data_IF_857435147063
#
_entry.id   IF_857435147063
#
_cell.length_a   1.000
_cell.length_b   1.000
_cell.length_c   1.000
_cell.angle_alpha   90.00
_cell.angle_beta   90.00
_cell.angle_gamma   90.00
#
_symmetry.space_group_name_H-M   'P 1'
#
loop_
_entity.id
_entity.type
_entity.pdbx_description
1 polymer ?
#
# COMPACT_ATOMS: atom_id res chain seq x y z
N UNK A 1 8.33 -18.70 16.90
CA UNK A 1 7.57 -18.30 16.98
C UNK A 1 6.55 -17.70 17.85
N UNK A 2 6.37 -16.14 18.00
CA UNK A 2 5.41 -15.48 19.31
C UNK A 2 4.44 -15.07 18.57
N UNK A 3 3.08 -15.82 18.52
CA UNK A 3 1.63 -15.76 17.82
C UNK A 3 0.46 -14.88 18.95
N UNK A 4 -0.24 -14.06 17.90
CA UNK A 4 -1.42 -13.48 18.40
C UNK A 4 -2.42 -14.48 18.68
N UNK A 5 -2.93 -14.86 19.96
CA UNK A 5 -4.45 -15.12 20.27
C UNK A 5 -4.41 -17.46 20.27
N UNK A 6 -5.27 -17.15 20.51
CA UNK A 6 -5.35 -19.12 20.29
C UNK A 6 -5.38 -19.13 18.97
N UNK A 7 -6.38 -18.72 18.60
CA UNK A 7 -6.94 -19.18 17.01
C UNK A 7 -5.33 -19.34 16.35
N UNK A 8 -4.37 -17.93 15.81
CA UNK A 8 -3.16 -18.25 15.13
C UNK A 8 -2.35 -19.27 15.30
N UNK A 9 -2.32 -19.48 17.08
CA UNK A 9 -1.71 -20.51 18.03
C UNK A 9 -2.42 -21.81 17.46
N UNK A 10 -3.67 -22.15 17.24
CA UNK A 10 -3.88 -23.60 17.37
C UNK A 10 -3.37 -23.78 15.77
N UNK A 11 -3.43 -23.14 14.80
CA UNK A 11 -3.08 -23.36 13.41
C UNK A 11 -1.35 -23.44 13.49
N UNK A 12 -0.33 -22.14 13.80
CA UNK A 12 0.80 -22.79 13.74
C UNK A 12 1.08 -24.11 14.17
N UNK A 13 0.23 -24.34 15.64
CA UNK A 13 0.95 -25.44 16.42
C UNK A 13 0.30 -26.71 15.15
N UNK A 14 -0.55 -26.73 14.61
CA UNK A 14 -0.44 -27.94 14.05
C UNK A 14 0.29 -28.24 12.55
N UNK A 15 0.62 -27.21 12.16
CA UNK A 15 1.20 -26.50 10.74
C UNK A 15 2.99 -26.64 11.04
N UNK A 16 3.44 -26.67 12.24
CA UNK A 16 4.87 -26.01 12.36
C UNK A 16 5.64 -27.10 11.86
N UNK A 17 6.97 -26.93 12.01
CA UNK A 17 8.09 -28.33 11.90
C UNK A 17 8.15 -28.69 13.26
N UNK A 18 8.16 -30.24 13.81
CA UNK A 18 8.00 -30.75 15.11
C UNK A 18 9.70 -30.29 15.40
N UNK A 19 10.28 -30.67 14.41
CA UNK A 19 11.91 -30.56 14.50
C UNK A 19 12.91 -29.11 14.88
N UNK A 20 11.95 -28.36 14.85
CA UNK A 20 12.96 -26.98 14.62
C UNK A 20 11.99 -25.74 15.02
N UNK A 21 10.79 -25.76 15.07
CA UNK A 21 10.08 -24.70 15.49
C UNK A 21 9.16 -24.82 17.04
N UNK A 22 9.07 -23.69 17.04
CA UNK A 22 8.43 -23.46 18.96
C UNK A 22 7.24 -22.55 18.52
N UNK A 23 6.11 -22.62 19.06
CA UNK A 23 5.06 -21.58 19.00
C UNK A 23 5.04 -21.46 20.16
N UNK A 24 4.58 -20.11 20.81
CA UNK A 24 4.02 -19.18 21.93
C UNK A 24 3.44 -18.38 21.47
N UNK A 25 2.03 -18.49 21.83
CA UNK A 25 0.40 -18.10 21.93
C UNK A 25 0.41 -17.34 23.33
N UNK A 26 0.60 -15.69 22.67
CA UNK A 26 -0.33 -14.73 23.15
C UNK A 26 -1.56 -14.56 23.34
N UNK A 27 -2.02 -14.78 24.86
CA UNK A 27 -3.27 -14.57 25.45
C UNK A 27 -3.42 -13.10 26.33
N UNK A 28 -4.31 -12.51 24.96
CA UNK A 28 -4.78 -10.84 25.80
C UNK A 28 -3.67 -10.16 25.60
N UNK A 29 -4.06 -9.00 25.94
CA UNK A 29 -3.23 -8.08 25.52
C UNK A 29 -1.79 -7.76 25.88
N UNK A 30 -0.87 -7.45 26.21
CA UNK A 30 0.57 -7.66 26.41
C UNK A 30 0.40 -5.80 27.44
N UNK A 31 1.09 -6.53 28.47
CA UNK A 31 1.19 -4.94 29.40
C UNK A 31 1.70 -4.18 28.77
N UNK A 32 1.98 -2.86 28.61
CA UNK A 32 2.74 -1.66 28.59
C UNK A 32 3.54 -1.41 29.27
N UNK A 33 5.19 -1.94 28.87
CA UNK A 33 6.51 -1.70 29.89
C UNK A 33 6.99 -0.94 29.69
N UNK A 34 6.05 0.28 28.64
CA UNK A 34 6.79 1.63 28.94
C UNK A 34 6.52 1.95 30.02
N UNK A 35 5.17 2.14 30.07
CA UNK A 35 4.50 2.49 31.50
C UNK A 35 4.35 1.48 32.88
N UNK A 36 4.45 0.63 32.59
CA UNK A 36 4.55 -0.61 33.98
C UNK A 36 5.98 -0.76 34.34
N UNK A 37 5.66 -0.51 36.20
CA UNK A 37 7.04 -0.55 36.94
C UNK A 37 7.23 -1.85 36.73
N UNK A 38 8.84 -2.05 36.96
CA UNK A 38 9.37 -3.42 36.62
C UNK A 38 8.43 -4.20 37.08
N UNK A 39 8.22 -4.28 38.70
CA UNK A 39 7.71 -5.31 39.56
C UNK A 39 6.32 -5.44 38.99
N UNK A 40 5.73 -4.65 38.46
CA UNK A 40 4.23 -5.20 37.41
C UNK A 40 4.56 -5.92 36.47
N UNK A 41 5.76 -5.86 35.90
CA UNK A 41 6.16 -6.21 34.18
C UNK A 41 6.48 -7.74 34.98
N UNK A 42 7.30 -7.92 35.79
CA UNK A 42 7.13 -9.53 36.42
C UNK A 42 6.38 -9.85 37.00
N UNK A 43 4.74 -9.14 37.60
CA UNK A 43 3.74 -9.83 38.00
C UNK A 43 3.19 -10.39 36.75
N UNK A 44 3.47 -10.33 35.57
CA UNK A 44 2.78 -10.82 34.14
C UNK A 44 3.08 -11.86 33.81
N UNK A 45 1.77 -12.72 34.17
CA UNK A 45 2.03 -14.44 33.23
C UNK A 45 2.38 -14.44 31.86
N UNK A 46 2.18 -13.67 31.01
CA UNK A 46 2.80 -13.53 29.47
C UNK A 46 4.26 -12.89 29.67
N UNK A 47 4.56 -12.33 30.20
CA UNK A 47 5.89 -11.75 30.03
C UNK A 47 6.56 -12.77 30.71
N UNK A 48 6.57 -13.65 31.83
CA UNK A 48 7.31 -14.27 32.95
C UNK A 48 7.36 -15.76 31.71
N UNK A 49 5.98 -16.24 30.80
CA UNK A 49 6.23 -17.17 30.13
C UNK A 49 7.01 -16.84 28.79
N UNK A 50 6.78 -15.69 28.35
CA UNK A 50 8.01 -15.43 26.97
C UNK A 50 9.65 -15.64 27.80
N UNK A 51 10.09 -15.05 28.90
CA UNK A 51 11.14 -14.91 29.53
C UNK A 51 11.55 -16.38 29.44
N UNK A 52 11.12 -17.21 30.24
CA UNK A 52 11.10 -18.44 30.74
C UNK A 52 11.02 -18.95 29.21
N UNK A 53 10.40 -18.93 28.09
CA UNK A 53 10.41 -19.54 27.04
C UNK A 53 12.02 -19.11 25.85
N UNK A 54 12.34 -17.77 26.29
CA UNK A 54 13.75 -17.42 25.57
C UNK A 54 14.66 -17.58 26.38
N UNK A 55 14.91 -18.08 27.57
CA UNK A 55 15.89 -18.07 28.36
C UNK A 55 17.14 -17.50 29.02
N UNK A 56 16.89 -16.26 28.55
CA UNK A 56 17.86 -15.22 28.36
C UNK A 56 18.13 -14.72 29.93
N UNK A 57 16.58 -14.71 31.08
CA UNK A 57 16.33 -13.95 32.10
C UNK A 57 16.02 -12.19 31.61
N UNK A 58 16.07 -11.75 32.89
CA UNK A 58 15.52 -10.37 32.68
C UNK A 58 16.18 -9.22 33.14
N UNK A 59 16.63 -8.14 32.80
CA UNK A 59 16.67 -7.02 34.17
C UNK A 59 18.32 -6.96 33.72
N UNK A 60 19.15 -5.87 34.59
CA UNK A 60 20.74 -5.63 34.10
C UNK A 60 21.66 -6.67 34.90
N UNK A 61 20.74 -7.53 36.01
CA UNK A 61 21.94 -8.45 36.68
C UNK A 61 21.92 -9.49 36.07
N UNK A 62 20.49 -10.13 35.51
CA UNK A 62 20.34 -11.36 35.29
C UNK A 62 20.15 -11.46 33.99
N UNK A 63 19.89 -10.74 33.11
CA UNK A 63 19.98 -10.88 31.63
C UNK A 63 21.17 -11.60 31.05
N UNK A 64 20.69 -12.47 30.03
CA UNK A 64 22.14 -13.18 29.65
C UNK A 64 21.86 -13.41 27.93
N UNK A 65 22.29 -13.08 27.25
CA UNK A 65 21.96 -13.13 25.63
C UNK A 65 22.57 -14.59 25.09
N UNK A 66 23.61 -15.17 25.56
CA UNK A 66 24.15 -16.09 25.61
C UNK A 66 23.81 -17.22 25.80
N UNK A 67 22.41 -16.83 26.91
CA UNK A 67 21.83 -18.28 26.99
C UNK A 67 20.70 -18.47 26.38
N UNK A 68 20.44 -17.55 25.15
CA UNK A 68 19.27 -17.59 24.57
C UNK A 68 19.23 -19.00 23.73
N UNK A 69 17.82 -19.38 23.78
CA UNK A 69 17.44 -20.77 23.22
C UNK A 69 17.51 -20.67 22.28
N UNK A 70 17.15 -19.78 21.66
CA UNK A 70 15.99 -19.70 20.12
C UNK A 70 16.90 -18.28 19.07
N UNK A 71 17.88 -18.86 18.45
CA UNK A 71 18.49 -17.64 18.11
C UNK A 71 17.51 -16.73 16.64
N UNK A 72 16.04 -17.41 16.82
CA UNK A 72 15.45 -16.92 15.28
C UNK A 72 14.01 -16.87 16.26
N UNK A 73 13.58 -15.54 16.36
CA UNK A 73 12.97 -15.56 17.47
C UNK A 73 12.12 -14.68 16.27
N UNK A 74 10.57 -15.21 15.70
CA UNK A 74 9.62 -14.30 14.84
C UNK A 74 8.26 -14.14 15.60
N UNK A 75 8.35 -12.87 15.08
CA UNK A 75 6.97 -12.24 15.58
C UNK A 75 5.65 -12.40 14.88
N UNK A 76 4.80 -12.90 15.03
CA UNK A 76 3.91 -13.10 13.87
C UNK A 76 2.48 -12.89 14.51
N UNK A 77 1.98 -11.90 13.81
CA UNK A 77 0.94 -10.70 14.20
C UNK A 77 0.06 -10.73 12.88
N UNK A 78 -1.22 -10.22 13.15
CA UNK A 78 -2.18 -9.91 12.30
C UNK A 78 -1.90 -9.13 11.90
N UNK A 79 -2.27 -8.49 10.20
CA UNK A 79 -2.53 -7.20 9.64
C UNK A 79 -2.82 -6.20 9.94
N UNK A 80 -3.79 -5.90 11.05
CA UNK A 80 -4.78 -5.17 11.52
C UNK A 80 -4.10 -4.18 12.33
N UNK A 81 -4.86 -3.53 13.16
CA UNK A 81 -4.58 -2.54 13.73
C UNK A 81 -4.30 -3.30 15.54
N UNK A 82 -4.71 -4.38 15.92
CA UNK A 82 -4.29 -4.97 16.83
C UNK A 82 -3.46 -5.92 17.01
N UNK A 83 -2.97 -5.95 15.86
CA UNK A 83 -1.91 -6.85 15.36
C UNK A 83 -0.56 -6.05 15.34
N UNK A 84 -1.02 -4.58 14.63
CA UNK A 84 0.38 -3.81 14.82
C UNK A 84 0.69 -3.40 16.38
N UNK A 85 -0.53 -3.16 17.01
CA UNK A 85 -0.60 -3.07 18.60
C UNK A 85 0.48 -4.09 19.66
N UNK A 86 0.14 -5.37 18.98
CA UNK A 86 0.74 -6.36 20.43
C UNK A 86 1.79 -6.61 19.56
N UNK A 87 2.37 -6.36 18.77
CA UNK A 87 3.99 -6.14 17.61
C UNK A 87 4.43 -4.98 18.00
N UNK A 88 4.08 -3.71 18.00
CA UNK A 88 4.88 -3.08 18.65
C UNK A 88 5.29 -3.22 20.52
N UNK A 89 4.28 -3.42 21.29
CA UNK A 89 4.63 -3.87 22.65
C UNK A 89 5.62 -4.51 22.64
N UNK A 90 5.53 -5.91 21.72
CA UNK A 90 6.95 -6.94 21.91
C UNK A 90 8.12 -6.10 21.36
N UNK A 91 8.29 -5.48 20.17
CA UNK A 91 9.37 -4.40 19.70
C UNK A 91 9.43 -3.65 21.45
N UNK A 92 8.89 -3.31 21.81
CA UNK A 92 9.33 -1.98 22.96
C UNK A 92 9.99 -3.07 24.40
N UNK A 93 9.23 -4.07 24.22
CA UNK A 93 9.53 -5.02 24.93
C UNK A 93 11.26 -5.65 24.81
N UNK A 94 11.20 -5.91 23.40
CA UNK A 94 13.17 -6.37 23.22
C UNK A 94 13.65 -5.22 23.46
N UNK A 95 13.36 -3.86 22.83
CA UNK A 95 14.19 -2.72 22.82
C UNK A 95 14.72 -1.76 24.38
N UNK A 96 14.14 -2.18 25.46
CA UNK A 96 13.81 -1.58 26.35
C UNK A 96 14.60 -3.12 27.35
N UNK A 97 14.16 -3.97 27.54
CA UNK A 97 14.50 -4.97 28.44
C UNK A 97 15.99 -6.16 27.84
N UNK A 98 16.04 -6.22 26.78
CA UNK A 98 16.72 -7.20 25.78
C UNK A 98 17.19 -6.52 24.48
N UNK A 99 17.72 -5.32 24.43
CA UNK A 99 18.32 -4.99 23.63
C UNK A 99 19.58 -5.61 22.76
N UNK A 100 20.31 -6.32 23.45
CA UNK A 100 21.15 -7.20 22.85
C UNK A 100 20.30 -7.87 21.87
N UNK A 101 19.87 -8.50 22.23
CA UNK A 101 18.48 -9.66 20.81
C UNK A 101 18.46 -9.25 19.82
N UNK A 102 18.09 -7.46 19.77
CA UNK A 102 17.74 -7.02 18.39
C UNK A 102 19.47 -6.96 18.04
N UNK A 103 20.35 -6.29 18.53
CA UNK A 103 21.43 -6.29 18.11
C UNK A 103 21.98 -7.11 17.10
N UNK A 104 22.49 -8.03 17.87
CA UNK A 104 22.63 -9.52 17.35
C UNK A 104 21.75 -9.98 16.72
N UNK A 105 20.64 -9.37 16.51
CA UNK A 105 19.80 -10.14 14.95
C UNK A 105 18.79 -10.89 15.00
N UNK A 106 18.86 -11.70 16.12
CA UNK A 106 17.63 -12.50 16.27
C UNK A 106 16.07 -12.20 16.41
N UNK A 107 16.18 -11.29 16.43
CA UNK A 107 14.48 -10.65 16.53
C UNK A 107 13.97 -10.33 14.99
N UNK A 108 12.99 -10.92 14.53
CA UNK A 108 12.20 -11.38 13.04
C UNK A 108 10.64 -11.27 13.23
N UNK A 109 10.04 -10.40 12.27
CA UNK A 109 8.62 -9.95 11.81
C UNK A 109 7.95 -10.58 11.17
N UNK A 110 7.20 -11.74 10.70
CA UNK A 110 7.05 -11.94 9.72
C UNK A 110 5.99 -11.17 8.99
N UNK A 111 6.30 -12.13 7.47
CA UNK A 111 4.82 -11.08 6.59
C UNK A 111 4.65 -12.05 5.73
N UNK A 112 2.86 -12.32 6.50
CA UNK A 112 2.40 -13.32 5.70
C UNK A 112 1.06 -12.58 4.87
N UNK A 113 0.91 -13.02 3.47
CA UNK A 113 0.62 -12.66 2.25
C UNK A 113 -1.12 -12.43 3.00
N UNK A 114 -1.11 -10.75 1.38
CA UNK A 114 -2.44 -10.11 2.18
C UNK A 114 -3.31 -10.53 1.29
N UNK A 115 -2.89 -11.46 -0.37
CA UNK A 115 -3.73 -12.07 -1.10
C UNK A 115 -3.45 -13.40 -1.32
N UNK A 116 -4.25 -13.89 -1.50
CA UNK A 116 -4.62 -15.34 -2.88
C UNK A 116 -5.24 -14.97 -4.02
N UNK A 117 -4.75 -15.09 -4.62
CA UNK A 117 -5.25 -14.94 -6.48
C UNK A 117 -5.22 -16.41 -7.19
N UNK A 118 -6.35 -16.76 -7.81
CA UNK A 118 -6.51 -18.20 -8.01
C UNK A 118 -7.14 -17.95 -9.77
N UNK A 119 -6.38 -18.49 -10.91
CA UNK A 119 -6.79 -18.64 -12.28
C UNK A 119 -6.90 -20.40 -12.45
N UNK A 120 -7.82 -20.88 -12.86
CA UNK A 120 -8.28 -22.00 -12.89
C UNK A 120 -7.36 -22.78 -11.87
N UNK A 121 -6.02 -24.02 -12.21
CA UNK A 121 -5.60 -24.51 -11.05
C UNK A 121 -4.26 -23.84 -10.67
N UNK A 122 -3.82 -22.81 -11.36
CA UNK A 122 -3.19 -21.99 -10.47
C UNK A 122 -3.39 -21.53 -9.20
N UNK A 123 -2.67 -21.02 -8.11
CA UNK A 123 -2.72 -20.02 -7.53
C UNK A 123 -1.55 -19.70 -6.93
N UNK A 124 -1.07 -18.28 -6.53
CA UNK A 124 -0.14 -17.45 -6.04
C UNK A 124 -0.84 -16.65 -4.78
N UNK A 125 0.33 -16.59 -3.55
CA UNK A 125 0.86 -15.64 -3.09
C UNK A 125 0.58 -14.17 -3.29
N UNK A 126 0.60 -12.96 -2.65
CA UNK A 126 0.51 -11.55 -2.97
C UNK A 126 0.96 -11.01 -1.46
N UNK A 127 2.35 -10.37 -1.82
CA UNK A 127 2.08 -9.88 -0.11
C UNK A 127 1.66 -8.80 0.54
N UNK A 128 1.10 -7.65 -0.23
CA UNK A 128 0.80 -6.39 -0.47
C UNK A 128 -0.17 -6.35 -1.58
N UNK A 129 -0.23 -4.67 -1.46
CA UNK A 129 -1.37 -3.94 -2.61
C UNK A 129 -0.33 -3.87 -3.87
N UNK A 130 0.92 -3.57 -3.36
CA UNK A 130 1.62 -3.83 -4.95
C UNK A 130 1.89 -4.94 -5.67
N UNK A 131 2.08 -5.56 -4.72
CA UNK A 131 2.03 -7.16 -5.11
C UNK A 131 0.98 -7.20 -6.02
N UNK A 132 -0.61 -6.85 -5.82
CA UNK A 132 -1.94 -7.65 -6.35
C UNK A 132 -1.86 -6.41 -7.43
N UNK A 133 -1.76 -5.22 -7.51
CA UNK A 133 -1.36 -4.35 -9.05
C UNK A 133 -0.54 -4.67 -10.00
N UNK A 134 0.86 -5.34 -9.38
CA UNK A 134 1.64 -5.85 -10.76
C UNK A 134 1.32 -7.30 -10.82
N UNK A 135 0.61 -8.14 -10.47
CA UNK A 135 0.10 -9.03 -11.12
C UNK A 135 -1.03 -8.39 -11.96
N UNK A 136 -2.41 -8.11 -11.45
CA UNK A 136 -3.13 -7.16 -12.62
C UNK A 136 -2.82 -6.97 -13.32
N UNK A 137 -1.73 -5.98 -13.54
CA UNK A 137 -1.26 -5.54 -14.48
C UNK A 137 -0.54 -6.16 -15.39
N UNK A 138 0.43 -7.09 -14.63
CA UNK A 138 0.87 -8.35 -15.55
C UNK A 138 -0.16 -9.44 -16.67
N UNK A 139 -1.10 -9.74 -15.86
CA UNK A 139 -2.32 -10.22 -16.40
C UNK A 139 -3.07 -9.79 -17.19
N UNK A 140 -3.70 -8.31 -17.08
CA UNK A 140 -4.08 -7.85 -18.02
C UNK A 140 -3.69 -7.17 -19.13
N UNK A 141 -2.36 -6.80 -19.52
CA UNK A 141 -1.53 -7.20 -20.40
C UNK A 141 -1.42 -8.12 -20.93
N UNK A 142 -1.18 -9.45 -20.99
CA UNK A 142 -1.26 -10.46 -21.39
C UNK A 142 -2.46 -10.77 -22.13
N UNK A 143 -1.55 -10.74 -23.98
CA UNK A 143 -2.53 -11.29 -25.31
C UNK A 143 -2.95 -9.70 -25.46
N UNK A 144 -2.78 -8.69 -24.72
CA UNK A 144 -3.53 -7.47 -25.03
C UNK A 144 -2.54 -6.42 -25.78
N UNK A 145 -3.15 -5.53 -26.91
CA UNK A 145 -2.18 -4.62 -27.66
C UNK A 145 -3.33 -3.19 -27.16
N UNK A 146 -2.46 -2.09 -27.16
CA UNK A 146 -2.77 -0.63 -27.27
C UNK A 146 -2.29 -0.24 -28.60
N UNK A 147 -3.24 -0.01 -29.41
CA UNK A 147 -3.55 0.59 -30.70
C UNK A 147 -3.41 2.43 -30.69
N UNK A 148 -2.64 3.05 -30.56
CA UNK A 148 -2.20 3.94 -30.74
C UNK A 148 -2.25 5.27 -31.69
N UNK A 149 -3.01 6.02 -31.47
CA UNK A 149 -3.71 7.33 -32.72
C UNK A 149 -2.46 7.44 -34.43
N UNK A 150 -1.18 7.37 -33.84
CA UNK A 150 -0.07 7.34 -33.85
C UNK A 150 0.14 6.39 -35.50
N UNK A 151 -0.41 5.32 -35.32
CA UNK A 151 -0.44 3.83 -35.63
C UNK A 151 0.68 2.56 -34.98
N UNK A 152 1.37 3.49 -34.15
CA UNK A 152 2.16 2.12 -32.83
C UNK A 152 1.40 1.48 -32.43
N UNK A 153 1.62 0.47 -32.21
CA UNK A 153 1.32 -1.10 -31.44
C UNK A 153 2.38 -0.67 -30.11
N UNK A 154 1.40 -1.34 -29.09
CA UNK A 154 2.17 -1.39 -27.84
C UNK A 154 1.96 -2.52 -27.52
N UNK A 155 2.51 -3.53 -26.78
CA UNK A 155 2.41 -4.97 -26.38
C UNK A 155 3.17 -5.29 -25.10
N UNK A 156 2.71 -6.38 -24.66
CA UNK A 156 3.77 -7.42 -24.00
C UNK A 156 4.48 -6.32 -22.93
N UNK A 157 5.85 -5.70 -22.76
CA UNK A 157 6.94 -4.92 -21.70
C UNK A 157 6.89 -3.68 -21.58
N UNK A 158 6.57 -3.22 -23.11
CA UNK A 158 6.34 -1.87 -23.44
C UNK A 158 4.91 -1.25 -22.93
N UNK A 159 3.75 -2.18 -22.98
CA UNK A 159 2.67 -1.65 -22.69
C UNK A 159 2.27 -1.85 -20.48
N UNK A 160 3.36 -2.67 -20.28
CA UNK A 160 3.23 -2.87 -18.76
C UNK A 160 4.37 -1.98 -18.48
N UNK A 161 5.30 -1.08 -19.29
CA UNK A 161 5.68 -0.22 -18.57
C UNK A 161 4.79 1.04 -18.78
N UNK A 162 4.12 1.66 -19.76
CA UNK A 162 2.74 2.51 -19.81
C UNK A 162 2.00 2.52 -19.02
N UNK A 163 1.24 1.51 -18.67
CA UNK A 163 0.67 1.07 -17.57
C UNK A 163 1.13 1.19 -16.11
N UNK A 164 2.68 0.85 -15.74
CA UNK A 164 2.93 1.65 -14.96
C UNK A 164 2.63 3.02 -14.84
N UNK A 165 3.53 3.40 -15.42
CA UNK A 165 3.19 5.01 -15.21
C UNK A 165 2.29 5.59 -15.60
N UNK A 166 1.10 5.34 -16.09
CA UNK A 166 -0.38 5.22 -15.96
C UNK A 166 -1.00 5.15 -14.92
N UNK A 167 -0.74 4.00 -13.40
CA UNK A 167 -0.07 3.93 -12.27
C UNK A 167 -0.05 5.14 -11.36
N UNK A 168 1.16 5.33 -11.68
CA UNK A 168 1.80 6.25 -10.72
C UNK A 168 1.27 7.74 -11.19
N UNK A 169 1.09 8.17 -12.07
CA UNK A 169 0.05 8.94 -12.85
C UNK A 169 -1.36 9.48 -11.52
N UNK A 170 -2.30 8.14 -11.78
CA UNK A 170 -3.28 8.13 -11.42
C UNK A 170 -3.31 8.54 -9.54
N UNK A 171 -2.00 7.98 -8.87
CA UNK A 171 -1.83 8.49 -7.70
C UNK A 171 -1.96 10.44 -7.16
N UNK A 172 -0.90 10.77 -8.77
CA UNK A 172 -0.84 12.17 -8.54
C UNK A 172 -2.35 12.60 -8.90
N UNK A 173 -3.35 12.27 -9.49
CA UNK A 173 -4.33 12.81 -9.80
C UNK A 173 -5.33 12.45 -8.49
N UNK A 174 -5.37 11.33 -7.75
CA UNK A 174 -6.40 11.46 -6.48
C UNK A 174 -5.69 12.15 -5.17
N UNK A 175 -4.70 12.43 -5.65
CA UNK A 175 -4.48 13.65 -4.28
C UNK A 175 -4.72 15.00 -5.12
N UNK A 176 -5.22 14.91 -6.02
CA UNK A 176 -6.27 16.51 -6.44
C UNK A 176 -7.71 16.14 -6.66
N UNK A 177 -8.30 15.20 -6.66
CA UNK A 177 -9.92 14.56 -6.60
C UNK A 177 -10.26 15.65 -5.98
N UNK A 178 -10.33 15.65 -4.49
CA UNK A 178 -10.60 16.53 -3.73
C UNK A 178 -11.45 17.63 -4.14
N UNK A 179 -10.49 18.40 -4.89
CA UNK A 179 -10.63 19.70 -5.55
C UNK A 179 -11.21 19.94 -6.90
N UNK A 180 -11.33 18.83 -7.78
CA UNK A 180 -11.86 18.61 -8.61
C UNK A 180 -11.97 17.38 -9.56
N UNK A 181 -13.00 17.44 -10.67
CA UNK A 181 -13.21 16.36 -11.39
C UNK A 181 -11.75 15.80 -11.68
N UNK A 182 -11.42 14.28 -11.61
CA UNK A 182 -10.39 13.28 -11.87
C UNK A 182 -9.88 13.59 -13.59
N UNK A 183 -11.05 13.18 -14.33
CA UNK A 183 -10.72 13.64 -16.03
C UNK A 183 -10.55 15.14 -15.86
N UNK A 184 -11.32 15.71 -15.33
CA UNK A 184 -10.65 17.34 -15.76
C UNK A 184 -8.87 17.47 -15.24
N UNK A 185 -8.76 17.13 -14.28
CA UNK A 185 -7.41 17.29 -13.71
C UNK A 185 -6.53 16.59 -14.67
N UNK A 186 -6.85 14.96 -15.14
CA UNK A 186 -5.76 14.20 -16.26
C UNK A 186 -5.54 15.12 -17.61
N UNK A 187 -6.84 15.72 -17.69
CA UNK A 187 -6.76 16.35 -19.43
C UNK A 187 -6.34 17.29 -19.08
N UNK A 188 -6.38 18.43 -18.15
CA UNK A 188 -5.40 19.71 -18.18
C UNK A 188 -3.95 19.55 -17.52
N UNK A 189 -3.57 18.62 -17.11
CA UNK A 189 -2.03 17.66 -16.73
C UNK A 189 -0.97 17.42 -18.00
N UNK A 190 -2.13 16.92 -18.72
CA UNK A 190 -1.96 16.30 -20.47
C UNK A 190 -1.50 17.67 -21.13
N UNK A 191 -2.92 18.57 -20.85
CA UNK A 191 -2.48 19.89 -21.74
C UNK A 191 -1.41 20.57 -21.59
N UNK A 192 -0.72 20.54 -20.04
CA UNK A 192 0.04 21.29 -19.57
C UNK A 192 -0.09 21.86 -18.65
N UNK A 193 -1.80 22.46 -18.35
CA UNK A 193 -1.95 23.55 -17.76
C UNK A 193 -1.22 23.71 -16.39
N UNK A 194 -0.64 22.75 -15.88
CA UNK A 194 0.01 22.69 -14.56
C UNK A 194 1.60 22.64 -14.17
N UNK A 195 2.11 23.19 -15.63
CA UNK A 195 3.75 23.75 -15.94
C UNK A 195 3.78 25.27 -15.51
N UNK A 196 4.76 25.52 -15.42
CA UNK A 196 5.31 27.21 -15.11
C UNK A 196 4.96 27.86 -16.17
N UNK A 197 5.07 27.86 -16.94
CA UNK A 197 4.60 28.25 -18.73
C UNK A 197 2.75 27.86 -18.80
N UNK A 198 1.94 28.04 -18.04
CA UNK A 198 0.74 27.16 -18.52
C UNK A 198 0.31 27.44 -19.74
N UNK A 199 0.03 26.21 -20.21
CA UNK A 199 -0.76 26.14 -21.44
C UNK A 199 -2.04 26.83 -21.57
N UNK A 200 -2.72 27.00 -22.71
CA UNK A 200 -3.65 28.14 -23.29
C UNK A 200 -5.00 26.75 -22.95
N UNK A 201 -5.98 27.44 -21.64
CA UNK A 201 -6.98 26.67 -21.62
C UNK A 201 -7.80 26.33 -22.61
N UNK A 202 -7.52 26.25 -23.93
CA UNK A 202 -8.45 25.56 -24.81
C UNK A 202 -7.86 24.52 -25.01
N UNK A 203 -6.57 24.49 -25.17
CA UNK A 203 -6.01 23.27 -24.93
C UNK A 203 -6.44 21.86 -24.42
N UNK A 204 -6.79 22.50 -22.69
CA UNK A 204 -7.09 21.91 -22.44
C UNK A 204 -8.65 21.22 -22.15
N UNK A 205 -9.38 22.16 -22.74
CA UNK A 205 -11.18 21.98 -23.03
C UNK A 205 -11.10 21.01 -24.20
N UNK A 206 -10.09 20.98 -25.44
CA UNK A 206 -10.53 20.19 -26.66
C UNK A 206 -10.15 18.96 -26.03
N UNK A 207 -9.23 18.66 -25.22
CA UNK A 207 -9.06 17.16 -24.52
C UNK A 207 -10.11 16.96 -23.96
N UNK A 208 -11.01 17.60 -23.18
CA UNK A 208 -12.07 17.09 -22.56
C UNK A 208 -13.08 16.78 -23.54
N UNK A 209 -13.26 17.29 -24.26
CA UNK A 209 -14.15 16.63 -25.77
C UNK A 209 -13.81 15.48 -25.95
N UNK A 210 -12.33 15.28 -25.50
CA UNK A 210 -12.98 13.03 -25.40
C UNK A 210 -13.38 12.32 -24.99
N UNK A 211 -14.46 12.91 -23.65
CA UNK A 211 -15.19 12.13 -23.09
C UNK A 211 -16.75 12.82 -23.09
N UNK A 212 -16.48 13.58 -24.48
CA UNK A 212 -18.06 14.44 -24.73
C UNK A 212 -18.90 13.55 -25.46
N UNK A 213 -20.39 12.87 -24.86
CA UNK A 213 -21.11 11.70 -24.93
C UNK A 213 -22.48 12.30 -26.50
N UNK A 214 -22.84 11.80 -27.37
CA UNK A 214 -23.76 12.37 -28.42
C UNK A 214 -24.63 13.01 -28.05
N UNK A 215 -24.71 14.55 -28.31
CA UNK A 215 -25.67 15.38 -27.87
C UNK A 215 -25.42 16.05 -26.56
N UNK A 216 -24.01 15.97 -26.55
CA UNK A 216 -22.88 17.46 -25.45
C UNK A 216 -22.49 18.35 -26.53
N UNK A 217 -22.64 18.93 -25.98
CA UNK A 217 -21.75 20.55 -26.56
C UNK A 217 -20.67 20.44 -26.02
N UNK A 218 -19.66 21.28 -27.02
CA UNK A 218 -17.90 21.16 -26.96
C UNK A 218 -18.04 21.89 -25.66
N UNK A 219 -16.83 21.65 -24.96
CA UNK A 219 -16.16 21.95 -23.60
C UNK A 219 -15.05 23.51 -24.77
N UNK A 220 -15.90 24.65 -23.69
CA UNK A 220 -14.59 25.76 -23.58
C UNK A 220 -13.86 25.98 -22.58
N UNK A 221 -12.78 26.49 -23.00
CA UNK A 221 -12.13 26.83 -21.57
C UNK A 221 -11.49 27.89 -21.78
N UNK A 222 -11.62 29.39 -20.44
CA UNK A 222 -11.21 30.56 -20.27
C UNK A 222 -11.05 31.02 -18.58
N UNK A 223 -9.41 31.80 -19.22
CA UNK A 223 -8.95 32.58 -17.76
C UNK A 223 -10.10 32.65 -16.61
N UNK A 224 -10.34 32.21 -15.53
CA UNK A 224 -10.98 32.97 -14.42
C UNK A 224 -10.76 33.77 -13.38
N UNK A 225 -11.60 34.18 -12.73
CA UNK A 225 -10.40 35.18 -11.62
C UNK A 225 -9.60 34.42 -11.03
N UNK A 226 -8.44 35.29 -9.99
CA UNK A 226 -7.51 34.97 -9.32
C UNK A 226 -7.07 33.80 -9.85
N UNK A 227 -6.21 33.86 -11.23
CA UNK A 227 -5.37 33.06 -12.26
C UNK A 227 -6.08 31.21 -12.01
N UNK A 228 -7.29 31.35 -11.70
CA UNK A 228 -7.92 29.97 -12.00
C UNK A 228 -8.64 29.77 -13.38
N UNK A 229 -8.88 28.59 -14.17
CA UNK A 229 -9.36 28.19 -15.52
C UNK A 229 -10.60 27.71 -15.07
N UNK A 230 -11.47 28.04 -15.90
CA UNK A 230 -12.97 27.46 -16.11
C UNK A 230 -13.02 27.11 -17.52
N UNK A 231 -13.98 25.90 -17.06
CA UNK A 231 -14.21 25.30 -18.50
C UNK A 231 -15.86 25.09 -18.71
N UNK A 232 -16.51 24.93 -19.34
CA UNK A 232 -17.95 25.00 -19.89
C UNK A 232 -18.40 24.46 -20.82
N UNK A 233 -19.66 23.84 -20.50
CA UNK A 233 -20.20 22.97 -21.92
C UNK A 233 -21.31 23.08 -21.62
N UNK A 234 -22.71 22.77 -22.82
CA UNK A 234 -24.26 22.47 -22.64
C UNK A 234 -24.60 21.40 -22.58
N UNK A 235 -24.88 20.58 -22.05
CA UNK A 235 -25.46 19.10 -21.70
C UNK A 235 -26.27 18.98 -21.04
N UNK A 236 -27.72 18.90 -22.63
CA UNK A 236 -29.01 18.24 -22.62
C UNK A 236 -29.80 19.49 -22.11
N UNK A 237 -28.94 20.63 -22.34
CA UNK A 237 -29.82 22.73 -21.81
C UNK A 237 -29.50 22.85 -20.54
N UNK A 238 -29.07 22.46 -19.86
CA UNK A 238 -27.87 22.30 -18.55
C UNK A 238 -26.07 23.09 -19.15
N UNK A 239 -26.14 24.22 -18.48
CA UNK A 239 -25.09 24.56 -18.35
C UNK A 239 -24.14 23.59 -17.30
N UNK A 240 -22.98 22.72 -17.89
CA UNK A 240 -22.32 22.52 -17.00
C UNK A 240 -20.83 23.12 -16.63
N UNK A 241 -20.07 23.61 -15.52
CA UNK A 241 -19.21 24.54 -15.13
C UNK A 241 -17.88 23.63 -14.51
N UNK A 242 -16.56 23.47 -15.12
CA UNK A 242 -15.77 22.98 -13.79
C UNK A 242 -14.72 23.95 -13.54
N UNK A 243 -13.93 24.68 -12.79
CA UNK A 243 -13.31 25.90 -12.32
C UNK A 243 -11.90 25.02 -11.66
N UNK A 244 -11.07 24.53 -12.21
CA UNK A 244 -9.69 24.88 -11.20
C UNK A 244 -9.08 25.67 -11.00
N UNK A 245 -9.04 26.25 -9.27
CA UNK A 245 -8.31 27.00 -9.05
C UNK A 245 -6.85 27.18 -8.96
N UNK A 246 -6.74 28.19 -8.90
CA UNK A 246 -4.99 29.00 -9.26
C UNK A 246 -4.36 27.95 -8.17
N UNK A 247 -4.97 27.80 -6.98
CA UNK A 247 -4.26 27.19 -5.76
C UNK A 247 -4.08 25.45 -5.99
N UNK A 248 -5.42 24.64 -7.16
CA UNK A 248 -5.01 23.69 -7.39
C UNK A 248 -3.86 24.05 -8.77
N UNK A 249 -3.81 24.12 -9.35
CA UNK A 249 -2.95 24.58 -10.58
C UNK A 249 -1.58 25.17 -10.30
N UNK A 250 -1.74 25.77 -9.43
CA UNK A 250 -0.01 26.02 -8.90
C UNK A 250 0.36 25.38 -7.94
N UNK A 251 -0.02 24.15 -7.11
CA UNK A 251 0.39 23.42 -6.07
C UNK A 251 1.35 22.35 -6.35
N UNK A 252 2.13 21.71 -5.51
CA UNK A 252 3.40 21.27 -5.65
C UNK A 252 3.05 19.57 -5.93
N UNK A 253 1.88 19.03 -6.07
CA UNK A 253 0.97 17.98 -6.36
C UNK A 253 0.47 17.89 -7.70
N UNK A 254 0.18 19.22 -8.34
CA UNK A 254 0.01 19.68 -9.47
C UNK A 254 1.49 19.95 -10.48
N UNK A 255 2.39 20.31 -10.12
CA UNK A 255 3.28 20.28 -10.84
C UNK A 255 4.32 19.05 -10.92
N UNK A 256 4.05 18.30 -9.77
CA UNK A 256 4.38 16.79 -9.98
C UNK A 256 3.88 15.71 -11.02
N UNK A 257 2.42 15.97 -10.85
CA UNK A 257 1.45 15.39 -11.98
C UNK A 257 1.52 15.96 -13.31
N UNK A 258 2.34 17.04 -13.61
CA UNK A 258 2.98 17.62 -14.63
C UNK A 258 4.17 17.20 -15.25
N UNK A 259 5.48 17.25 -14.13
CA UNK A 259 6.48 16.44 -14.69
C UNK A 259 6.11 14.92 -15.02
N UNK A 260 4.95 14.06 -14.30
CA UNK A 260 4.71 12.71 -14.49
C UNK A 260 3.88 12.90 -16.16
N UNK A 261 3.16 14.23 -16.74
CA UNK A 261 2.53 13.92 -17.79
C UNK A 261 3.68 13.61 -18.85
N UNK A 262 4.45 14.56 -18.94
CA UNK A 262 5.40 13.77 -19.72
C UNK A 262 5.74 12.43 -20.69
N UNK A 263 5.70 11.63 -19.74
CA UNK A 263 5.58 10.22 -20.18
C UNK A 263 4.58 9.72 -21.15
N UNK A 264 3.17 10.72 -21.52
CA UNK A 264 1.99 10.26 -22.28
C UNK A 264 2.21 11.42 -23.44
N UNK A 265 3.16 12.45 -23.23
CA UNK A 265 2.95 13.42 -24.57
C UNK A 265 2.77 13.23 -25.90
N UNK A 266 2.14 13.19 -26.47
CA UNK A 266 1.35 12.53 -27.91
C UNK A 266 0.86 11.40 -28.24
N UNK A 267 1.06 11.05 -26.74
CA UNK A 267 0.34 9.17 -27.01
C UNK A 267 -1.43 9.61 -26.89
N UNK A 268 -1.82 10.73 -26.63
CA UNK A 268 -3.42 10.21 -26.23
C UNK A 268 -4.22 12.00 -26.50
N UNK A 269 -3.61 12.57 -27.42
CA UNK A 269 -4.43 13.72 -28.08
C UNK A 269 -5.31 13.10 -29.05
N UNK A 270 -5.81 12.07 -29.12
CA UNK A 270 -6.71 11.19 -30.21
C UNK A 270 -7.22 10.02 -28.93
N UNK A 271 -8.02 9.33 -28.56
CA UNK A 271 -8.54 7.92 -28.24
C UNK A 271 -7.91 7.06 -28.92
N UNK A 272 -7.19 6.16 -27.85
CA UNK A 272 -6.30 5.23 -28.37
C UNK A 272 -7.06 3.86 -28.39
N UNK A 273 -6.71 3.13 -28.75
CA UNK A 273 -8.10 1.49 -28.60
C UNK A 273 -6.91 0.22 -28.54
N UNK A 274 -7.80 -0.09 -26.64
CA UNK A 274 -6.80 -1.30 -25.98
C UNK A 274 -7.89 -2.21 -26.48
N UNK A 275 -7.20 -3.22 -27.17
CA UNK A 275 -7.56 -4.99 -27.68
C UNK A 275 -6.84 -5.99 -26.60
N UNK A 276 -8.16 -6.59 -26.23
CA UNK A 276 -7.48 -8.09 -25.63
C UNK A 276 -8.49 -8.95 -25.89
N UNK A 277 -8.79 -10.09 -26.55
CA UNK A 277 -8.91 -11.19 -27.11
C UNK A 277 -10.46 -10.31 -27.75
N UNK A 278 -11.77 -10.63 -27.41
CA UNK A 278 -12.55 -10.04 -28.07
C UNK A 278 -13.49 -8.62 -27.47
N UNK A 279 -12.75 -8.29 -26.62
CA UNK A 279 -13.11 -6.71 -26.06
C UNK A 279 -11.94 -5.72 -26.62
N UNK A 280 -12.89 -4.81 -26.94
CA UNK A 280 -12.30 -3.19 -27.21
C UNK A 280 -12.60 -2.30 -26.16
N UNK A 281 -11.85 -1.71 -25.75
CA UNK A 281 -11.96 -0.25 -25.29
C UNK A 281 -11.49 1.01 -25.93
N UNK A 282 -11.77 1.44 -25.90
CA UNK A 282 -11.55 2.96 -26.27
C UNK A 282 -10.95 4.08 -24.96
N UNK A 283 -9.61 3.70 -25.06
CA UNK A 283 -8.81 4.72 -23.93
C UNK A 283 -8.67 6.42 -24.08
N UNK A 284 -9.07 7.11 -23.51
CA UNK A 284 -8.77 8.84 -23.89
C UNK A 284 -7.65 9.36 -23.17
N UNK A 285 -6.92 8.25 -21.92
CA UNK A 285 -6.00 8.83 -21.01
C UNK A 285 -5.27 7.93 -20.20
N UNK A 286 -4.36 8.37 -19.52
CA UNK A 286 -3.33 7.61 -18.67
C UNK A 286 -4.63 6.43 -17.82
N UNK A 287 -5.75 7.50 -16.97
CA UNK A 287 -6.04 6.89 -15.99
C UNK A 287 -7.07 5.59 -16.59
N UNK A 288 -8.11 6.16 -18.21
CA UNK A 288 -8.85 5.04 -18.76
C UNK A 288 -8.04 3.61 -19.38
N UNK A 289 -6.52 3.72 -19.33
CA UNK A 289 -5.59 2.65 -20.28
C UNK A 289 -5.45 1.91 -18.92
N UNK A 290 -5.47 2.03 -17.56
CA UNK A 290 -4.76 1.72 -16.22
C UNK A 290 -6.15 0.66 -16.23
N UNK A 291 -7.27 1.55 -15.74
CA UNK A 291 -8.83 0.87 -16.06
C UNK A 291 -9.00 -0.66 -16.82
N UNK A 292 -8.85 0.20 -18.14
CA UNK A 292 -8.48 -1.03 -18.85
C UNK A 292 -7.97 -2.43 -18.96
N UNK A 293 -6.41 -2.45 -18.24
CA UNK A 293 -6.04 -3.31 -18.15
C UNK A 293 -6.10 -3.64 -16.70
N UNK A 294 -6.25 -2.79 -15.53
CA UNK A 294 -6.53 -3.82 -14.36
C UNK A 294 -7.67 -4.75 -14.65
N UNK A 295 -9.34 -4.48 -15.29
CA UNK A 295 -10.49 -4.44 -15.30
C UNK A 295 -10.48 -5.83 -16.01
N UNK A 296 -9.01 -5.92 -16.89
CA UNK A 296 -8.67 -7.28 -18.04
C UNK A 296 -8.27 -8.09 -17.00
N UNK A 297 -6.93 -7.51 -16.09
CA UNK A 297 -6.33 -8.30 -14.66
C UNK A 297 -7.47 -9.17 -14.08
N UNK A 298 -8.39 -8.61 -13.70
CA UNK A 298 -9.65 -9.09 -12.82
C UNK A 298 -9.92 -10.45 -13.39
N UNK A 299 -10.55 -10.59 -14.69
CA UNK A 299 -11.41 -11.30 -15.29
C UNK A 299 -10.72 -12.94 -15.19
N UNK A 300 -11.63 -13.50 -14.71
CA UNK A 300 -11.18 -14.87 -14.21
C UNK A 300 -10.87 -15.18 -13.27
N UNK A 301 -9.99 -14.13 -12.32
CA UNK A 301 -9.45 -14.88 -11.28
C UNK A 301 -10.47 -14.73 -9.96
N UNK A 302 -10.31 -15.51 -9.05
CA UNK A 302 -10.74 -15.21 -7.38
C UNK A 302 -9.83 -14.88 -6.61
N UNK A 303 -9.75 -13.66 -6.45
CA UNK A 303 -9.42 -12.98 -4.82
C UNK A 303 -9.75 -13.33 -3.70
N UNK A 304 -8.54 -13.62 -3.27
CA UNK A 304 -9.25 -13.87 -1.50
C UNK A 304 -8.66 -13.34 -0.78
N UNK A 305 -8.49 -12.14 0.27
CA UNK A 305 -8.12 -11.53 0.70
C UNK A 305 -8.09 -12.02 2.69
N UNK A 306 -6.66 -11.90 2.66
CA UNK A 306 -6.94 -12.47 4.59
C UNK A 306 -7.08 -11.11 5.28
N UNK A 307 -7.86 -11.03 6.26
CA UNK A 307 -7.38 -10.27 7.12
C UNK A 307 -6.75 -10.53 8.74
N UNK A 308 -6.78 -11.64 8.92
CA UNK A 308 -5.69 -12.26 10.20
C UNK A 308 -5.23 -13.67 9.86
N UNK A 309 -4.14 -14.24 10.85
CA UNK A 309 -3.74 -15.18 10.39
C UNK A 309 -4.39 -16.67 10.67
N UNK A 310 -5.89 -16.23 11.22
CA UNK A 310 -6.48 -17.26 12.03
C UNK A 310 -7.34 -17.96 10.56
N UNK A 311 -7.42 -16.87 9.71
CA UNK A 311 -8.62 -17.63 8.21
C UNK A 311 -7.33 -18.19 7.41
N UNK A 312 -6.31 -18.54 8.11
CA UNK A 312 -5.46 -19.46 6.81
C UNK A 312 -5.48 -20.84 7.65
N UNK A 313 -6.16 -21.79 7.20
CA UNK A 313 -5.71 -23.26 7.33
C UNK A 313 -4.33 -23.70 7.42
N UNK A 314 -4.13 -24.87 8.05
CA UNK A 314 -2.60 -24.77 8.86
C UNK A 314 -1.61 -24.93 7.69
N UNK A 315 -2.36 -25.67 6.55
CA UNK A 315 -1.19 -25.88 5.25
C UNK A 315 -1.05 -24.93 4.77
N UNK A 316 -1.72 -23.73 4.22
CA UNK A 316 -1.63 -22.33 3.94
C UNK A 316 -0.43 -21.80 4.53
N UNK A 317 -0.82 -22.00 6.37
CA UNK A 317 -0.32 -20.80 7.32
C UNK A 317 1.55 -21.17 7.00
N UNK A 318 1.84 -23.11 6.64
CA UNK A 318 2.91 -23.70 7.02
C UNK A 318 3.55 -23.02 5.66
N UNK A 319 2.85 -23.25 3.97
CA UNK A 319 3.44 -22.52 2.92
C UNK A 319 3.48 -21.33 2.93
N UNK A 320 2.96 -20.60 3.16
CA UNK A 320 3.22 -18.78 3.23
C UNK A 320 4.45 -18.36 4.29
N UNK A 321 4.15 -18.83 5.72
CA UNK A 321 4.78 -17.98 6.91
C UNK A 321 5.59 -18.59 7.64
N UNK A 322 5.41 -20.26 7.72
CA UNK A 322 6.61 -21.20 8.79
C UNK A 322 7.19 -21.39 7.57
N UNK A 323 7.29 -22.22 6.42
CA UNK A 323 8.39 -23.07 5.67
C UNK A 323 9.30 -21.82 5.47
N UNK A 324 10.83 -22.33 6.07
CA UNK A 324 11.93 -21.42 5.83
C UNK A 324 12.51 -21.12 4.25
N UNK A 325 11.70 -22.20 3.31
CA UNK A 325 12.37 -21.92 1.92
C UNK A 325 11.01 -20.62 1.35
N UNK A 326 9.99 -20.95 1.54
CA UNK A 326 9.15 -19.50 0.98
C UNK A 326 8.69 -18.60 1.99
N UNK A 327 8.90 -18.63 3.03
CA UNK A 327 8.35 -17.26 3.88
C UNK A 327 9.29 -15.64 4.27
N UNK A 328 8.51 -15.09 4.20
CA UNK A 328 9.59 -13.64 4.17
C UNK A 328 9.10 -12.91 5.41
N UNK A 329 10.79 -12.56 5.96
CA UNK A 329 11.47 -12.04 6.87
C UNK A 329 11.89 -10.85 7.33
N UNK A 330 10.96 -9.76 8.18
CA UNK A 330 11.76 -8.31 7.98
C UNK A 330 12.48 -8.52 9.63
N UNK A 331 14.07 -8.32 9.41
CA UNK A 331 14.73 -8.32 10.49
C UNK A 331 14.70 -7.16 10.88
N UNK A 332 14.51 -7.30 12.39
CA UNK A 332 14.70 -5.95 13.32
C UNK A 332 15.71 -5.40 14.08
N UNK A 333 16.27 -4.39 13.25
CA UNK A 333 17.48 -3.14 13.40
C UNK A 333 17.44 -1.96 14.72
N UNK A 334 18.40 -1.54 15.36
CA UNK A 334 18.75 -0.47 15.65
C UNK A 334 19.28 0.36 14.56
N UNK A 335 18.86 1.75 14.14
CA UNK A 335 19.67 2.23 13.60
C UNK A 335 20.29 3.25 14.76
N UNK A 336 19.47 4.00 15.62
CA UNK A 336 19.56 5.10 16.85
C UNK A 336 18.91 4.89 17.36
N UNK A 337 19.28 4.63 18.71
CA UNK A 337 18.66 4.14 20.26
C UNK A 337 17.80 5.76 20.53
N UNK A 338 18.18 6.84 19.67
CA UNK A 338 17.48 8.33 20.48
C UNK A 338 16.34 7.87 19.66
N UNK A 339 16.00 8.39 18.80
CA UNK A 339 14.93 8.69 17.55
C UNK A 339 14.01 7.75 17.83
N UNK A 340 13.99 5.86 18.13
CA UNK A 340 13.43 5.08 18.30
C UNK A 340 12.55 5.15 19.55
N UNK A 341 12.99 6.21 20.87
CA UNK A 341 12.86 6.18 22.27
C UNK A 341 11.05 7.20 21.79
N UNK A 342 11.77 7.96 20.96
CA UNK A 342 10.88 9.75 21.16
C UNK A 342 9.54 8.93 20.30
N UNK A 343 9.58 8.23 19.50
CA UNK A 343 8.88 7.63 18.47
C UNK A 343 7.58 7.12 19.08
N UNK A 344 8.31 6.04 20.00
CA UNK A 344 7.42 5.09 21.25
C UNK A 344 7.13 5.69 21.98
N UNK A 345 7.77 7.19 22.40
CA UNK A 345 7.05 7.75 23.13
C UNK A 345 5.47 8.74 23.04
N UNK A 346 5.81 8.76 21.92
CA UNK A 346 4.66 9.59 21.38
C UNK A 346 3.57 8.59 20.76
N UNK A 347 3.94 7.37 20.36
CA UNK A 347 2.70 6.54 19.80
C UNK A 347 2.03 5.86 21.12
N UNK A 348 2.91 5.67 22.56
CA UNK A 348 2.36 5.19 23.41
C UNK A 348 2.42 5.70 24.78
N UNK A 349 2.80 7.27 24.63
CA UNK A 349 2.32 8.32 25.56
C UNK A 349 1.09 8.38 25.91
N UNK A 350 0.97 9.15 27.17
CA UNK A 350 -0.73 9.64 27.87
C UNK A 350 -1.40 10.72 26.91
N UNK A 351 -0.59 11.12 25.99
CA UNK A 351 -1.18 12.69 25.25
C UNK A 351 -1.77 12.12 24.23
N UNK A 352 -3.54 12.05 23.36
CA UNK A 352 -3.82 11.19 22.64
C UNK A 352 -3.71 11.82 21.36
N UNK A 353 -4.10 13.48 21.47
CA UNK A 353 -3.45 13.93 20.16
C UNK A 353 -2.65 14.07 19.75
N UNK A 354 -1.03 14.26 20.33
CA UNK A 354 -0.48 13.66 19.69
C UNK A 354 0.23 12.23 18.59
N UNK A 355 -0.60 11.63 19.20
CA UNK A 355 -0.67 10.28 18.72
C UNK A 355 -1.53 10.29 17.60
N UNK A 356 -2.76 10.42 17.55
CA UNK A 356 -4.07 10.57 16.72
C UNK A 356 -3.34 11.54 15.65
N UNK A 357 -2.42 12.97 15.56
CA UNK A 357 -1.97 13.50 14.34
C UNK A 357 -0.91 12.36 13.90
N UNK A 358 0.34 11.78 14.77
CA UNK A 358 0.79 11.54 14.03
C UNK A 358 0.54 9.82 13.42
N UNK A 359 -0.83 9.23 13.38
CA UNK A 359 -1.56 7.74 12.92
C UNK A 359 -1.94 9.29 11.91
N UNK A 360 -2.90 10.32 11.79
CA UNK A 360 -3.23 10.69 10.79
C UNK A 360 -2.19 11.21 9.50
N UNK A 361 -0.93 12.08 10.19
CA UNK A 361 0.25 12.19 9.04
C UNK A 361 0.72 11.08 8.64
N UNK A 362 1.11 10.09 9.09
CA UNK A 362 1.58 8.73 9.11
C UNK A 362 0.40 7.69 8.17
N UNK A 363 -0.82 7.75 8.43
CA UNK A 363 -1.43 7.01 7.58
C UNK A 363 -1.59 7.54 6.54
N UNK A 364 -0.73 8.89 6.15
CA UNK A 364 -0.93 9.09 4.41
C UNK A 364 0.30 8.18 3.94
N UNK A 365 1.17 7.79 4.65
CA UNK A 365 2.61 7.20 4.57
C UNK A 365 2.79 5.66 4.53
N UNK A 366 1.95 5.41 5.60
CA UNK A 366 1.68 3.97 5.73
C UNK A 366 0.20 3.99 4.65
N UNK A 367 -0.81 4.41 4.17
CA UNK A 367 -1.20 4.01 2.68
C UNK A 367 -0.23 4.56 1.79
N UNK A 368 0.73 4.99 1.45
CA UNK A 368 1.84 4.71 0.47
C UNK A 368 2.57 3.66 -0.11
N UNK A 369 2.41 2.57 0.59
CA UNK A 369 1.92 1.53 0.12
C UNK A 369 1.26 0.72 -0.99
N UNK A 370 0.59 2.02 -1.50
CA UNK A 370 -0.67 1.91 -2.62
C UNK A 370 -0.46 1.82 -4.00
#
# INVERSE_FOLDING_TARGET
FIVEGDSAGGSAKQARNRENQAVLPLRGKILNVERARFDRMLSSELIGTLILALGTGIGRDDFNADKLRYHKIILMADADVDGAHIRTLLLTFFYRQMPELIERGHVYIAQPPLYKVAKGKQSRYLKDQSEMDSYLIEEGSSEAELDLPTGERRTGLDLQALVREAKAFKAGVDRLSQRAPTFAIEQAALAGLFDEDAADPSQAAARLNLYAEEGDGDWTGEPGAQGAVAFERVRRAVTERIVLEEALIRSLDARRLAERSAAFEGLFDKPAIFRRKDKVVTVRGPLDLLEAVLDAGKKGIAIQRYKGLGEMNPEQLWETTLDANARTLLKVQVEHQEDASDLFAKLMGDVVEPRREFIQANALDAAVDA
#
